data_IF_076372768734
#
_entry.id   IF_076372768734
#
_cell.length_a   1.000
_cell.length_b   1.000
_cell.length_c   1.000
_cell.angle_alpha   90.00
_cell.angle_beta   90.00
_cell.angle_gamma   90.00
#
_symmetry.space_group_name_H-M   'P 1'
#
loop_
_entity.id
_entity.type
_entity.pdbx_description
1 polymer ?
#
# COMPACT_ATOMS: atom_id res chain seq x y z
N UNK A 1 -12.32 25.39 4.96
CA UNK A 1 -11.22 25.41 4.02
C UNK A 1 -11.02 24.32 4.72
N UNK A 2 -10.84 22.99 3.84
CA UNK A 2 -10.74 21.53 4.71
C UNK A 2 -9.34 21.24 4.52
N UNK A 3 -8.64 21.21 6.22
CA UNK A 3 -7.32 20.61 5.99
C UNK A 3 -6.80 19.66 5.29
N UNK A 4 -5.67 19.18 4.78
CA UNK A 4 -5.33 18.18 3.57
C UNK A 4 -5.36 17.29 4.57
N UNK A 5 -6.38 16.16 4.19
CA UNK A 5 -6.36 14.48 5.16
C UNK A 5 -4.56 14.62 4.58
N UNK A 6 -4.34 13.60 5.44
CA UNK A 6 -2.52 13.07 5.17
C UNK A 6 -3.20 12.32 4.06
N UNK A 7 -2.14 12.09 3.08
CA UNK A 7 -2.36 11.53 1.89
C UNK A 7 -1.99 10.76 1.54
N UNK A 8 -3.70 10.11 1.44
CA UNK A 8 -3.63 8.44 1.17
C UNK A 8 -2.54 7.62 0.39
N UNK A 9 -2.05 8.60 -0.58
CA UNK A 9 -0.93 7.59 -1.40
C UNK A 9 -0.09 8.80 -1.85
N UNK A 10 1.05 8.61 -2.35
CA UNK A 10 2.26 9.63 -2.91
C UNK A 10 2.27 8.44 -3.91
N UNK A 11 2.62 10.23 -4.98
CA UNK A 11 3.07 9.73 -6.41
C UNK A 11 5.32 9.63 -6.23
N UNK A 12 5.69 8.78 -6.75
CA UNK A 12 6.65 8.84 -7.09
C UNK A 12 7.49 9.02 -8.62
N UNK A 13 8.12 9.56 -8.62
CA UNK A 13 9.13 10.02 -9.88
C UNK A 13 8.63 9.74 -10.80
N UNK A 14 8.42 8.18 -11.25
CA UNK A 14 7.70 7.84 -12.48
C UNK A 14 6.18 7.67 -12.46
N UNK A 15 5.34 8.65 -11.68
CA UNK A 15 4.15 8.22 -11.29
C UNK A 15 3.12 7.16 -10.93
N UNK A 16 4.32 6.25 -10.61
CA UNK A 16 4.10 5.00 -9.79
C UNK A 16 3.19 5.75 -8.40
N UNK A 17 1.52 5.37 -8.23
CA UNK A 17 1.22 5.30 -7.03
C UNK A 17 1.74 4.38 -6.20
N UNK A 18 2.01 4.88 -4.65
CA UNK A 18 2.09 3.76 -3.63
C UNK A 18 1.72 4.84 -2.39
N UNK A 19 1.11 3.67 -1.84
CA UNK A 19 -0.26 3.99 -0.27
C UNK A 19 0.46 3.64 0.53
N UNK A 20 0.31 3.88 2.31
CA UNK A 20 0.48 3.26 3.11
C UNK A 20 -0.11 2.29 3.65
N UNK A 21 0.15 0.90 4.29
CA UNK A 21 -0.55 -0.67 4.54
C UNK A 21 -1.85 -0.01 5.24
N UNK A 22 -2.24 1.07 5.91
CA UNK A 22 -3.35 1.37 5.97
C UNK A 22 -4.03 1.61 4.98
N UNK A 23 -3.67 2.31 3.76
CA UNK A 23 -4.28 2.43 2.54
C UNK A 23 -5.21 1.83 2.06
N UNK A 24 -3.55 0.40 1.85
CA UNK A 24 -3.65 -0.27 0.82
C UNK A 24 -4.36 -1.44 0.87
N UNK A 25 -5.09 -1.40 2.31
CA UNK A 25 -6.63 -2.26 2.98
C UNK A 25 -7.52 -2.03 2.13
N UNK A 26 -7.59 -0.42 1.68
CA UNK A 26 -8.88 0.24 1.10
C UNK A 26 -8.83 0.39 0.18
N UNK A 27 -7.80 0.14 -0.52
CA UNK A 27 -7.70 0.43 -2.24
C UNK A 27 -8.25 -0.91 -2.89
N UNK A 28 -8.51 -2.22 -2.51
CA UNK A 28 -8.93 -2.97 -2.64
C UNK A 28 -10.74 -3.51 -2.76
N UNK A 29 -11.63 -4.19 -3.58
CA UNK A 29 -12.60 -4.53 -3.37
C UNK A 29 -12.73 -6.13 -3.93
N UNK A 30 -12.89 -6.92 -2.67
CA UNK A 30 -13.30 -6.20 -1.53
C UNK A 30 -11.91 -6.02 -0.55
N UNK A 31 -12.23 -5.53 0.52
CA UNK A 31 -10.84 -4.83 1.27
C UNK A 31 -10.86 -5.68 2.24
N UNK A 32 -9.23 -5.84 2.18
CA UNK A 32 -8.21 -6.48 2.55
C UNK A 32 -8.15 -6.52 4.04
N UNK A 33 -8.16 -7.48 4.57
CA UNK A 33 -8.01 -7.14 6.21
C UNK A 33 -6.30 -6.65 6.75
N UNK A 34 -6.20 -5.88 7.08
CA UNK A 34 -4.53 -5.11 7.98
C UNK A 34 -3.71 -6.38 8.07
N UNK A 35 -4.26 -7.67 8.94
CA UNK A 35 -2.80 -8.31 9.37
C UNK A 35 -2.55 -9.23 8.16
N UNK A 36 -3.63 -9.28 6.98
CA UNK A 36 -2.44 -10.30 5.55
C UNK A 36 -1.44 -9.41 5.03
N UNK A 37 -1.71 -7.92 5.13
CA UNK A 37 -1.20 -7.15 4.42
C UNK A 37 0.44 -7.13 5.59
N UNK A 38 -0.02 -6.93 6.79
CA UNK A 38 1.10 -6.70 7.45
C UNK A 38 2.23 -7.68 7.62
N UNK A 39 1.27 -9.53 7.58
CA UNK A 39 1.94 -10.88 7.13
C UNK A 39 2.88 -10.87 5.77
N UNK A 40 2.13 -10.06 5.15
CA UNK A 40 2.83 -10.18 3.70
C UNK A 40 4.33 -9.38 3.62
N UNK A 41 4.12 -8.37 4.35
CA UNK A 41 5.08 -6.66 4.10
C UNK A 41 6.07 -7.75 5.46
N UNK A 42 5.89 -8.62 6.64
CA UNK A 42 6.61 -9.81 7.06
C UNK A 42 7.74 -10.73 6.72
N UNK A 43 6.49 -11.15 6.05
CA UNK A 43 7.52 -12.50 5.47
C UNK A 43 8.37 -12.08 3.43
N UNK A 44 8.03 -11.24 3.61
CA UNK A 44 8.67 -10.62 2.16
C UNK A 44 7.89 -10.59 1.21
N UNK A 45 6.48 -11.26 0.79
CA UNK A 45 5.52 -11.73 -0.20
C UNK A 45 5.74 -10.57 -0.47
N UNK A 46 5.28 -9.43 0.18
CA UNK A 46 4.61 -8.22 -0.20
C UNK A 46 5.81 -6.75 -0.06
N UNK A 47 6.43 -6.15 -1.23
CA UNK A 47 7.70 -5.28 -1.42
C UNK A 47 7.07 -4.04 -0.87
N UNK A 48 7.44 -3.48 -0.51
CA UNK A 48 7.48 -1.95 0.26
C UNK A 48 8.39 -1.19 -0.13
N UNK A 49 8.42 0.19 -0.12
CA UNK A 49 9.37 0.56 -0.34
C UNK A 49 9.29 2.36 0.49
N UNK A 50 10.54 2.47 0.96
CA UNK A 50 10.36 3.02 2.90
C UNK A 50 10.96 4.50 2.19
N UNK A 51 10.21 5.63 2.50
CA UNK A 51 10.30 7.02 2.27
C UNK A 51 10.11 7.78 3.39
N UNK A 52 11.52 8.34 3.51
CA UNK A 52 11.54 8.96 4.97
C UNK A 52 11.59 7.81 6.07
N UNK A 53 10.51 7.86 7.08
CA UNK A 53 10.66 7.27 8.23
C UNK A 53 8.97 6.36 7.65
N UNK A 54 8.67 5.94 6.80
CA UNK A 54 7.30 5.64 6.38
C UNK A 54 7.31 4.77 5.32
N UNK A 55 6.87 3.12 5.87
CA UNK A 55 6.64 2.00 4.20
C UNK A 55 5.31 2.68 3.55
N UNK A 56 5.80 2.68 2.45
CA UNK A 56 4.46 2.44 1.59
C UNK A 56 4.67 1.25 0.37
N UNK A 57 3.24 1.14 0.10
CA UNK A 57 3.26 -0.11 -0.84
C UNK A 57 3.07 0.14 -2.33
N UNK A 58 3.60 0.41 -3.37
CA UNK A 58 3.49 0.24 -4.41
C UNK A 58 1.71 -0.27 -5.35
N UNK A 59 1.11 0.33 -5.94
CA UNK A 59 -0.46 0.17 -6.39
C UNK A 59 0.00 -1.38 -7.35
N UNK A 60 1.28 -1.83 -7.92
CA UNK A 60 1.00 -2.59 -8.57
C UNK A 60 1.38 -3.47 -8.19
N UNK A 61 2.80 -3.79 -7.11
CA UNK A 61 3.23 -4.86 -6.20
C UNK A 61 1.69 -5.41 -5.27
N UNK A 62 0.91 -4.23 -4.96
CA UNK A 62 -0.39 -4.75 -4.20
C UNK A 62 -1.44 -5.38 -5.15
N UNK A 63 -1.70 -5.01 -5.95
CA UNK A 63 -2.01 -5.32 -6.92
C UNK A 63 -2.09 -6.80 -7.53
N UNK A 64 -0.52 -7.15 -7.48
CA UNK A 64 0.44 -8.33 -8.23
C UNK A 64 0.16 -9.15 -7.08
N UNK A 65 0.40 -8.97 -5.71
CA UNK A 65 -0.19 -9.73 -4.36
C UNK A 65 -1.38 -10.17 -4.24
N UNK A 66 -2.55 -9.13 -4.40
CA UNK A 66 -3.65 -9.88 -4.45
C UNK A 66 -4.45 -10.52 -5.47
N UNK A 67 -3.56 -10.75 -6.60
CA UNK A 67 -4.00 -11.72 -8.09
C UNK A 67 -3.23 -12.85 -7.21
N UNK A 68 -2.47 -12.89 -6.86
CA UNK A 68 -1.49 -13.78 -5.90
C UNK A 68 -2.28 -14.86 -4.89
N UNK A 69 -3.14 -14.05 -4.14
CA UNK A 69 -3.74 -14.58 -2.99
C UNK A 69 -5.14 -14.16 -2.69
N UNK A 70 -5.69 -13.82 -3.59
CA UNK A 70 -7.34 -13.95 -3.60
C UNK A 70 -8.06 -14.91 -4.51
#
# INVERSE_FOLDING_TARGET
>A
MGRPGPRTHILLDDGIVAYSPRAACKAFVPPMPDYLIRAALADGTLRSVLIGRRTYVTHDQLKQWAADNG
#
